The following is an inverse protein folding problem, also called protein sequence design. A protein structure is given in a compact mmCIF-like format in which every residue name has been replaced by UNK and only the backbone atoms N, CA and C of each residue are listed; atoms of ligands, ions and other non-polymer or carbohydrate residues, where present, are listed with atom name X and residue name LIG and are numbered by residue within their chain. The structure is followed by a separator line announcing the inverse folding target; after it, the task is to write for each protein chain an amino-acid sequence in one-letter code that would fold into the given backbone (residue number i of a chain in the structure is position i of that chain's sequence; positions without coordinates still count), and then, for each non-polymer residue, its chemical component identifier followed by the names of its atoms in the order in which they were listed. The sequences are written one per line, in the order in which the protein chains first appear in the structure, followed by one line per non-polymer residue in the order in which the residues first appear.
data_IF_352053608951
#
_entry.id   IF_352053608951
#
_cell.length_a   1.000
_cell.length_b   1.000
_cell.length_c   1.000
_cell.angle_alpha   90.00
_cell.angle_beta   90.00
_cell.angle_gamma   90.00
#
_symmetry.space_group_name_H-M   'P 1'
#
loop_
_entity.id
_entity.type
_entity.pdbx_description
1 polymer ?
#
# COMPACT_ATOMS: atom_id res chain seq x y z
N UNK A 1 36.91 14.77 3.65
CA UNK A 1 36.20 13.56 2.64
C UNK A 1 36.34 13.55 1.33
N UNK A 2 37.09 12.34 1.11
CA UNK A 2 37.27 12.38 -0.37
C UNK A 2 36.16 12.18 -1.31
N UNK A 3 35.72 12.78 -2.35
CA UNK A 3 34.88 12.24 -2.73
C UNK A 3 35.06 11.29 -3.87
N UNK A 4 34.60 10.09 -3.38
CA UNK A 4 34.51 8.38 -4.32
C UNK A 4 33.56 8.64 -5.30
N UNK A 5 34.14 8.23 -6.60
CA UNK A 5 33.38 8.08 -7.58
C UNK A 5 33.21 6.84 -8.11
N UNK A 6 31.84 6.36 -8.54
CA UNK A 6 31.82 4.68 -8.71
C UNK A 6 30.46 4.68 -9.54
N UNK A 7 30.45 3.68 -10.53
CA UNK A 7 29.62 2.86 -11.13
C UNK A 7 28.41 2.33 -10.38
N UNK A 8 27.49 2.72 -10.00
CA UNK A 8 26.23 2.38 -9.09
C UNK A 8 24.93 1.99 -9.78
N UNK A 9 24.35 0.84 -9.35
CA UNK A 9 22.96 0.51 -10.22
C UNK A 9 22.18 1.78 -9.44
N UNK A 10 21.43 2.88 -10.42
CA UNK A 10 20.13 3.38 -10.12
C UNK A 10 19.12 2.83 -10.88
N UNK A 11 18.34 3.27 -9.76
CA UNK A 11 16.42 2.70 -10.00
C UNK A 11 15.78 3.35 -11.25
N UNK A 12 15.26 2.96 -11.79
CA UNK A 12 14.65 3.87 -13.00
C UNK A 12 13.38 4.14 -12.36
N UNK A 13 13.15 5.83 -12.93
CA UNK A 13 11.54 6.55 -12.45
C UNK A 13 11.31 6.90 -13.98
N UNK A 14 9.87 6.54 -14.03
CA UNK A 14 9.25 6.93 -15.40
C UNK A 14 8.22 7.39 -15.20
N UNK A 15 6.92 8.40 -15.95
CA UNK A 15 5.92 8.27 -15.98
C UNK A 15 4.94 7.39 -16.47
N UNK A 16 4.02 6.94 -15.91
CA UNK A 16 2.64 6.21 -16.37
C UNK A 16 1.11 7.33 -16.08
N UNK A 17 1.21 7.65 -17.63
CA UNK A 17 -0.33 8.04 -17.56
C UNK A 17 -1.49 6.46 -17.52
N UNK A 18 -2.46 7.10 -16.40
CA UNK A 18 -3.62 5.96 -16.20
C UNK A 18 -4.84 6.65 -16.97
N UNK A 19 -5.75 5.90 -18.33
CA UNK A 19 -6.98 6.34 -18.63
C UNK A 19 -8.17 5.54 -18.52
N UNK A 20 -9.12 6.06 -18.29
CA UNK A 20 -10.36 5.38 -18.13
C UNK A 20 -11.04 5.75 -19.49
N UNK A 21 -11.16 4.44 -20.54
CA UNK A 21 -12.34 4.92 -21.60
C UNK A 21 -11.17 6.10 -22.29
N UNK A 22 -10.31 5.88 -22.65
CA UNK A 22 -9.51 6.74 -23.70
C UNK A 22 -9.18 8.47 -22.91
N UNK A 23 -9.97 8.63 -21.63
CA UNK A 23 -9.71 9.95 -21.15
C UNK A 23 -8.89 9.93 -19.74
N UNK A 24 -7.76 10.82 -19.65
CA UNK A 24 -6.74 10.97 -18.98
C UNK A 24 -7.23 11.40 -17.63
N UNK A 25 -7.10 9.99 -16.49
CA UNK A 25 -7.24 10.12 -15.39
C UNK A 25 -6.16 10.52 -14.44
N UNK A 26 -5.37 10.05 -14.67
CA UNK A 26 -3.72 10.34 -13.73
C UNK A 26 -2.45 10.33 -14.02
N UNK A 27 -1.77 11.00 -13.66
CA UNK A 27 -0.03 10.47 -14.06
C UNK A 27 0.66 10.33 -12.68
N UNK A 28 1.37 8.69 -12.81
CA UNK A 28 2.59 8.57 -11.37
C UNK A 28 3.48 8.36 -11.82
N UNK A 29 4.67 8.71 -11.23
CA UNK A 29 6.11 8.48 -11.06
C UNK A 29 6.26 6.89 -10.47
N UNK A 30 6.71 6.05 -11.23
CA UNK A 30 6.63 4.78 -11.09
C UNK A 30 8.01 4.19 -11.14
N UNK A 31 8.11 3.18 -10.30
CA UNK A 31 9.61 1.90 -11.47
C UNK A 31 8.73 1.02 -12.32
N UNK A 32 9.09 1.18 -13.59
CA UNK A 32 8.88 -0.01 -14.20
C UNK A 32 8.79 -1.10 -14.50
N UNK A 33 7.05 -1.88 -14.60
CA UNK A 33 7.40 -3.50 -14.00
C UNK A 33 6.14 -3.35 -13.38
N UNK A 34 5.12 -4.26 -13.20
CA UNK A 34 3.85 -4.39 -12.96
C UNK A 34 3.40 -3.40 -12.47
N UNK A 35 2.80 -2.55 -13.93
CA UNK A 35 2.21 -1.61 -14.03
C UNK A 35 0.58 -1.47 -13.93
N UNK A 36 0.04 -3.17 -14.28
CA UNK A 36 -1.27 -3.50 -13.96
C UNK A 36 -1.58 -3.38 -12.73
N UNK A 37 -0.85 -4.23 -12.46
CA UNK A 37 -0.87 -4.49 -10.33
C UNK A 37 -1.20 -2.79 -10.54
N UNK A 38 -0.58 -2.05 -10.08
CA UNK A 38 -0.03 -0.54 -10.39
C UNK A 38 -1.53 0.10 -10.58
N UNK A 39 -2.08 0.13 -11.50
CA UNK A 39 -3.02 0.56 -12.17
C UNK A 39 -4.43 0.05 -11.21
N UNK A 40 -4.71 -1.31 -11.29
CA UNK A 40 -5.61 -1.94 -10.85
C UNK A 40 -5.46 -1.85 -9.13
N UNK A 41 -4.60 -1.43 -8.56
CA UNK A 41 -5.02 -1.46 -6.85
C UNK A 41 -4.76 0.25 -6.91
N UNK A 42 -4.47 1.03 -7.71
CA UNK A 42 -4.36 2.34 -8.12
C UNK A 42 -6.20 2.88 -7.99
N UNK A 43 -6.92 2.29 -8.96
CA UNK A 43 -8.41 2.17 -9.27
C UNK A 43 -8.75 2.02 -7.83
N UNK A 44 -8.83 1.25 -7.35
CA UNK A 44 -9.53 0.34 -6.24
C UNK A 44 -9.02 1.12 -4.83
N UNK A 45 -8.11 1.85 -4.69
CA UNK A 45 -7.64 2.18 -3.21
C UNK A 45 -8.32 3.74 -3.48
N UNK A 46 -7.88 4.43 -4.75
CA UNK A 46 -8.83 5.66 -4.96
C UNK A 46 -9.92 5.67 -4.60
N UNK A 47 -10.66 4.47 -4.87
CA UNK A 47 -12.12 4.40 -4.57
C UNK A 47 -12.68 4.22 -5.67
N UNK A 48 -12.07 4.55 -7.19
CA UNK A 48 -12.89 4.79 -8.79
C UNK A 48 -13.40 2.99 -8.72
N UNK A 49 -12.74 2.30 -8.29
CA UNK A 49 -13.70 1.16 -8.55
C UNK A 49 -13.62 0.42 -6.82
N UNK A 50 -15.11 -0.18 -6.72
CA UNK A 50 -15.07 0.31 -5.05
C UNK A 50 -15.06 -1.78 -5.44
N UNK A 51 -14.92 -2.86 -6.38
CA UNK A 51 -15.17 -4.27 -5.84
C UNK A 51 -14.20 -4.69 -6.98
N UNK A 52 -13.01 -5.60 -7.19
CA UNK A 52 -12.48 -6.42 -7.95
C UNK A 52 -13.28 -6.86 -9.35
N UNK A 53 -14.13 -6.93 -9.12
CA UNK A 53 -15.08 -7.68 -10.28
C UNK A 53 -15.82 -6.43 -11.68
N UNK A 54 -15.27 -5.34 -10.78
CA UNK A 54 -15.70 -3.64 -11.59
C UNK A 54 -14.46 -3.77 -12.61
N UNK A 55 -12.91 -4.41 -11.89
CA UNK A 55 -12.22 -3.96 -12.71
C UNK A 55 -12.69 -4.61 -14.49
N UNK A 56 -12.28 -4.40 -15.60
CA UNK A 56 -12.64 -5.16 -16.69
C UNK A 56 -11.50 -5.27 -17.52
N UNK A 57 -10.76 -4.56 -18.51
CA UNK A 57 -9.63 -5.16 -19.18
C UNK A 57 -8.47 -3.76 -18.76
N UNK A 58 -7.07 -4.42 -18.99
CA UNK A 58 -5.90 -3.09 -19.11
C UNK A 58 -5.09 -3.39 -20.10
N UNK A 59 -4.65 -2.83 -20.84
CA UNK A 59 -4.03 -2.32 -22.20
C UNK A 59 -3.01 -1.88 -22.40
N UNK A 60 -1.53 -1.65 -22.63
CA UNK A 60 -0.88 -0.62 -22.86
C UNK A 60 -1.57 0.22 -24.70
N UNK A 61 -1.40 1.29 -24.13
CA UNK A 61 -1.60 2.33 -25.40
C UNK A 61 -0.97 1.78 -26.48
N UNK A 62 -1.68 0.58 -27.58
CA UNK A 62 -1.21 0.57 -28.69
C UNK A 62 -0.66 2.27 -29.98
N UNK A 63 -0.94 3.27 -29.40
CA UNK A 63 -0.55 4.10 -30.17
C UNK A 63 0.23 5.19 -29.52
N UNK A 64 0.79 5.12 -28.52
CA UNK A 64 2.43 5.73 -27.95
C UNK A 64 3.32 5.80 -28.70
N UNK A 65 4.58 5.50 -28.90
CA UNK A 65 5.36 6.06 -29.63
C UNK A 65 6.74 6.20 -28.78
N UNK A 66 7.91 5.46 -29.66
CA UNK A 66 8.65 4.99 -27.84
C UNK A 66 9.55 6.69 -27.72
N UNK A 67 10.09 6.51 -26.83
CA UNK A 67 10.16 5.47 -25.85
C UNK A 67 9.03 5.44 -24.93
N UNK A 68 7.85 6.01 -25.17
CA UNK A 68 6.88 5.72 -24.19
C UNK A 68 5.53 4.68 -24.39
N UNK A 69 5.62 3.69 -25.27
CA UNK A 69 4.77 2.19 -25.27
C UNK A 69 3.92 2.00 -24.52
N UNK A 70 5.30 1.78 -23.20
CA UNK A 70 4.76 1.32 -21.91
C UNK A 70 4.62 2.23 -20.71
N UNK A 71 4.32 3.31 -21.32
CA UNK A 71 3.84 4.95 -20.22
C UNK A 71 2.44 5.12 -20.32
N UNK A 72 1.54 4.64 -20.89
CA UNK A 72 0.38 4.54 -20.88
C UNK A 72 -0.88 2.97 -20.92
N UNK A 73 -1.36 3.19 -19.90
CA UNK A 73 -2.76 2.10 -19.34
C UNK A 73 -3.63 2.55 -19.89
N UNK A 74 -4.75 2.18 -20.64
CA UNK A 74 -5.93 2.54 -20.85
C UNK A 74 -6.24 0.99 -20.57
N UNK A 75 -8.00 1.66 -19.66
CA UNK A 75 -8.33 1.10 -19.01
C UNK A 75 -9.77 1.32 -19.20
N UNK A 76 -10.69 -0.15 -19.22
CA UNK A 76 -11.87 -0.57 -19.57
C UNK A 76 -12.15 -1.19 -18.69
N UNK A 77 -13.81 -0.35 -17.48
CA UNK A 77 -14.34 -0.46 -16.57
C UNK A 77 -15.39 -2.04 -17.10
N UNK A 78 -15.79 -3.09 -16.22
CA UNK A 78 -16.62 -3.84 -16.22
C UNK A 78 -17.70 -3.26 -16.27
N UNK A 79 -18.78 -3.80 -16.97
CA UNK A 79 -20.51 -3.17 -17.37
C UNK A 79 -20.91 -2.69 -15.97
N UNK A 80 -21.20 -3.61 -15.25
CA UNK A 80 -21.24 -3.25 -13.59
C UNK A 80 -20.94 -2.12 -12.79
N UNK A 81 -19.67 -1.76 -13.56
CA UNK A 81 -18.93 -0.57 -12.67
C UNK A 81 -19.64 0.76 -12.63
N UNK A 82 -20.13 1.23 -11.78
CA UNK A 82 -20.57 2.55 -11.68
C UNK A 82 -19.33 3.77 -11.94
N UNK A 83 -19.14 3.99 -12.86
CA UNK A 83 -18.25 5.36 -13.11
C UNK A 83 -18.90 6.41 -13.42
N UNK A 84 -18.76 7.36 -12.75
CA UNK A 84 -19.22 9.48 -12.88
C UNK A 84 -17.72 9.79 -13.46
N UNK A 85 -17.35 9.61 -14.46
CA UNK A 85 -16.48 10.54 -15.26
C UNK A 85 -16.08 12.13 -15.13
N UNK A 86 -17.53 12.80 -14.84
CA UNK A 86 -17.58 14.85 -14.39
C UNK A 86 -17.29 14.29 -13.02
N UNK A 87 -17.49 13.49 -12.00
CA UNK A 87 -17.70 13.62 -10.47
C UNK A 87 -15.79 13.95 -10.69
N UNK A 88 -15.24 12.91 -11.13
CA UNK A 88 -13.49 12.39 -10.84
C UNK A 88 -12.99 13.69 -11.67
N UNK A 89 -13.31 14.45 -12.78
CA UNK A 89 -12.83 15.67 -13.14
C UNK A 89 -12.97 16.27 -12.27
N UNK A 90 -14.28 17.22 -11.71
CA UNK A 90 -14.28 18.25 -10.83
C UNK A 90 -13.78 17.86 -9.52
N UNK A 91 -12.87 16.97 -8.98
CA UNK A 91 -12.08 16.52 -8.17
C UNK A 91 -11.03 16.96 -8.37
N UNK A 92 -10.09 16.54 -9.79
CA UNK A 92 -8.77 16.36 -9.89
C UNK A 92 -8.16 17.94 -10.17
N UNK A 93 -9.02 18.58 -11.03
CA UNK A 93 -8.45 20.01 -11.08
C UNK A 93 -8.70 20.76 -10.13
N UNK A 94 -8.95 20.32 -8.92
CA UNK A 94 -8.80 21.52 -7.69
C UNK A 94 -7.35 20.97 -6.91
N UNK A 95 -6.89 19.99 -7.29
CA UNK A 95 -5.62 19.24 -6.16
C UNK A 95 -4.44 18.84 -7.08
N UNK A 96 -3.70 20.07 -7.55
CA UNK A 96 -2.42 19.85 -8.52
C UNK A 96 -1.29 20.02 -7.57
N UNK A 97 -1.28 19.99 -6.25
CA UNK A 97 -0.20 20.58 -6.06
C UNK A 97 0.59 19.77 -4.60
N UNK A 98 -0.49 19.22 -3.38
CA UNK A 98 0.19 18.83 -2.36
C UNK A 98 -0.62 17.50 -1.66
N UNK A 99 -1.16 16.68 -2.61
CA UNK A 99 -1.71 15.48 -2.25
C UNK A 99 -3.29 15.73 -2.75
N UNK A 100 -3.78 15.16 -3.35
CA UNK A 100 -5.56 14.28 -3.19
C UNK A 100 -5.70 14.59 -2.19
N UNK A 101 -6.12 15.87 -1.41
CA UNK A 101 -6.51 16.15 0.11
C UNK A 101 -7.97 15.73 -0.32
N UNK A 102 -8.05 14.16 0.44
CA UNK A 102 -8.99 13.37 1.19
C UNK A 102 -10.46 13.39 0.48
N UNK A 103 -11.13 13.02 -0.29
CA UNK A 103 -12.73 11.82 -0.56
C UNK A 103 -12.63 10.89 -1.33
N UNK A 104 -11.66 10.14 -1.31
CA UNK A 104 -12.56 8.28 -1.33
C UNK A 104 -13.64 9.08 -0.05
N UNK A 105 -14.85 9.12 -0.41
CA UNK A 105 -15.52 9.72 0.88
C UNK A 105 -15.68 8.91 2.13
N UNK A 106 -15.34 9.65 2.88
CA UNK A 106 -15.35 8.86 4.05
C UNK A 106 -16.53 7.64 4.07
N UNK A 107 -17.38 7.94 3.91
CA UNK A 107 -18.25 6.76 3.43
C UNK A 107 -17.95 5.50 3.22
N UNK A 108 -17.39 5.69 2.42
CA UNK A 108 -16.53 4.67 1.43
C UNK A 108 -15.62 3.88 2.31
N UNK A 109 -14.61 5.03 2.75
CA UNK A 109 -13.68 4.25 3.79
C UNK A 109 -14.52 3.74 4.58
N UNK A 110 -15.27 4.03 5.31
CA UNK A 110 -16.63 3.05 6.03
C UNK A 110 -17.05 2.06 5.70
N UNK A 111 -17.87 1.82 4.50
CA UNK A 111 -18.07 0.72 3.90
C UNK A 111 -16.90 -0.10 4.00
N UNK A 112 -16.07 -0.24 3.03
CA UNK A 112 -15.07 -1.15 2.98
C UNK A 112 -14.43 -1.09 4.12
N UNK A 113 -14.27 -0.35 5.19
CA UNK A 113 -14.03 -1.12 6.90
C UNK A 113 -14.35 -2.06 7.21
N UNK A 114 -16.13 -2.37 6.72
CA UNK A 114 -16.49 -3.70 7.35
C UNK A 114 -16.72 -4.92 6.64
N UNK A 115 -15.78 -4.88 5.65
CA UNK A 115 -15.22 -6.19 5.13
C UNK A 115 -13.35 -6.55 6.18
N UNK A 116 -13.12 -5.97 6.86
CA UNK A 116 -12.13 -6.11 7.92
C UNK A 116 -12.37 -7.56 8.73
N UNK A 117 -11.11 -8.13 8.54
CA UNK A 117 -11.12 -9.41 9.84
C UNK A 117 -11.39 -9.09 11.39
N UNK A 118 -12.80 -8.81 12.02
CA UNK A 118 -12.63 -8.82 13.22
C UNK A 118 -12.05 -8.88 13.76
N UNK A 119 -11.78 -10.78 13.71
CA UNK A 119 -10.98 -11.70 14.66
C UNK A 119 -10.02 -11.74 14.44
N UNK A 120 -8.78 -11.30 13.39
CA UNK A 120 -7.38 -11.69 12.75
C UNK A 120 -6.59 -10.84 14.34
N UNK A 121 -5.50 -12.12 14.72
CA UNK A 121 -4.64 -11.53 15.42
C UNK A 121 -3.38 -12.19 15.27
N UNK A 122 -2.38 -11.24 14.92
CA UNK A 122 -0.88 -11.90 15.48
C UNK A 122 -0.12 -11.73 16.54
N UNK A 123 1.16 -12.92 16.35
CA UNK A 123 1.36 -13.02 17.71
C UNK A 123 3.01 -11.54 17.62
N UNK A 124 3.39 -11.16 18.60
CA UNK A 124 4.46 -10.38 18.72
C UNK A 124 5.52 -10.99 18.05
N UNK A 125 6.05 -12.28 18.00
CA UNK A 125 7.13 -12.83 17.38
C UNK A 125 6.93 -12.70 16.09
N UNK A 126 5.78 -13.19 15.60
CA UNK A 126 5.67 -12.99 14.11
C UNK A 126 5.74 -11.66 13.66
N UNK A 127 5.29 -10.78 14.40
CA UNK A 127 5.24 -9.40 14.09
C UNK A 127 6.80 -8.80 13.80
N UNK A 128 7.67 -9.50 14.73
CA UNK A 128 8.95 -8.94 14.69
C UNK A 128 9.76 -9.47 13.96
N UNK A 129 9.12 -10.18 13.22
CA UNK A 129 9.99 -10.81 11.61
C UNK A 129 9.99 -10.44 10.41
N UNK A 130 8.78 -9.83 10.47
CA UNK A 130 8.05 -9.37 9.18
C UNK A 130 9.06 -8.18 8.34
N UNK A 131 9.60 -7.04 9.34
CA UNK A 131 10.96 -6.39 8.49
C UNK A 131 11.60 -7.30 7.30
N UNK A 132 12.46 -7.92 8.60
CA UNK A 132 13.47 -8.65 8.08
C UNK A 132 13.26 -9.51 6.83
N UNK A 133 12.12 -10.31 7.12
CA UNK A 133 11.14 -10.84 5.94
C UNK A 133 11.06 -10.10 4.49
N UNK A 134 10.15 -9.09 4.91
CA UNK A 134 10.49 -8.22 3.55
C UNK A 134 11.68 -7.60 2.81
N UNK A 135 12.63 -7.39 3.61
CA UNK A 135 13.41 -7.22 3.51
C UNK A 135 14.86 -8.04 2.36
N UNK A 136 14.20 -9.23 2.82
CA UNK A 136 15.37 -10.91 2.01
C UNK A 136 14.35 -10.90 1.46
N UNK A 137 13.08 -10.48 0.41
CA UNK A 137 12.53 -10.74 -0.30
C UNK A 137 12.89 -9.71 -1.35
N UNK A 138 13.08 -8.67 -1.22
CA UNK A 138 13.34 -7.47 -1.58
C UNK A 138 14.50 -7.12 -3.07
N UNK A 139 14.03 -7.91 -3.99
CA UNK A 139 14.91 -8.15 -5.34
C UNK A 139 15.45 -7.19 -6.14
N UNK A 140 14.43 -6.18 -6.23
CA UNK A 140 15.08 -5.23 -7.04
C UNK A 140 16.14 -4.09 -6.13
N UNK A 141 15.45 -3.99 -4.45
CA UNK A 141 16.33 -2.71 -3.29
C UNK A 141 17.30 -3.66 -3.57
N UNK A 142 17.61 -4.68 -3.39
CA UNK A 142 19.12 -5.27 -2.95
C UNK A 142 20.12 -4.75 -4.42
N UNK A 143 19.85 -4.54 -5.52
CA UNK A 143 20.00 -3.95 -6.42
C UNK A 143 20.19 -2.42 -6.55
N UNK A 144 19.57 -1.99 -6.03
CA UNK A 144 19.33 -0.14 -6.12
C UNK A 144 19.57 0.49 -5.29
N UNK A 145 19.19 0.05 -3.84
CA UNK A 145 18.84 0.27 -2.49
C UNK A 145 17.79 1.42 -2.57
N UNK A 146 17.29 1.93 -2.96
CA UNK A 146 16.57 3.18 -3.55
C UNK A 146 15.40 2.74 -4.00
N UNK A 147 14.34 1.70 -3.46
CA UNK A 147 13.08 1.42 -3.91
C UNK A 147 12.45 1.45 -2.13
N UNK A 148 10.86 1.22 -2.37
CA UNK A 148 10.08 1.12 -1.17
C UNK A 148 9.25 -0.27 -1.48
N UNK A 149 8.97 -0.94 -0.57
CA UNK A 149 8.24 -1.96 -0.39
C UNK A 149 6.83 -2.09 0.38
N UNK A 150 5.75 -3.17 -0.13
CA UNK A 150 4.92 -3.38 0.46
C UNK A 150 4.58 -4.64 0.60
N UNK A 151 4.53 -5.35 1.69
CA UNK A 151 4.11 -6.65 1.72
C UNK A 151 2.80 -7.37 2.42
N UNK A 152 2.24 -8.27 2.21
CA UNK A 152 1.55 -8.96 2.30
C UNK A 152 1.61 -10.25 3.26
N UNK A 153 0.96 -10.06 4.76
CA UNK A 153 1.53 -11.64 5.61
C UNK A 153 0.19 -11.92 6.48
N UNK A 154 0.42 -13.75 6.06
CA UNK A 154 -1.04 -13.97 7.05
C UNK A 154 -0.15 -13.69 8.77
N UNK A 155 -1.14 -14.58 9.35
CA UNK A 155 -0.74 -14.91 10.93
C UNK A 155 0.55 -15.56 11.19
N UNK A 156 1.11 -16.54 10.34
CA UNK A 156 1.85 -17.49 10.83
C UNK A 156 3.36 -16.57 10.48
N UNK A 157 3.11 -15.74 9.60
CA UNK A 157 4.23 -14.34 9.42
C UNK A 157 5.02 -15.05 7.47
N UNK A 158 3.94 -15.78 7.32
CA UNK A 158 4.10 -16.44 5.98
C UNK A 158 3.68 -15.21 4.95
N UNK A 159 4.58 -15.03 4.02
CA UNK A 159 4.40 -13.75 2.94
C UNK A 159 3.89 -14.35 1.69
N UNK A 160 2.18 -13.60 1.59
CA UNK A 160 1.45 -13.62 0.20
C UNK A 160 1.62 -13.12 -0.78
N UNK A 161 2.34 -11.79 -0.74
CA UNK A 161 2.51 -11.02 -1.78
C UNK A 161 3.43 -10.00 -1.41
N UNK A 162 4.42 -9.57 -2.55
CA UNK A 162 5.11 -8.54 -2.10
C UNK A 162 5.55 -7.64 -3.56
N UNK A 163 5.23 -6.22 -3.22
CA UNK A 163 5.96 -5.24 -4.59
C UNK A 163 6.60 -3.97 -4.06
N UNK A 164 7.53 -4.11 -5.13
CA UNK A 164 8.52 -2.68 -4.96
C UNK A 164 8.35 -1.43 -6.03
N UNK A 165 8.43 -0.24 -5.17
CA UNK A 165 8.25 0.90 -5.92
C UNK A 165 9.18 1.83 -5.73
N UNK A 166 9.60 3.03 -6.26
CA UNK A 166 10.33 4.61 -6.15
C UNK A 166 9.49 4.83 -5.09
N UNK A 167 8.02 4.97 -5.22
CA UNK A 167 6.89 5.84 -4.93
C UNK A 167 6.73 4.84 -3.06
N UNK A 168 6.35 4.79 -2.03
CA UNK A 168 5.56 3.99 -1.55
C UNK A 168 4.02 4.08 -1.47
N UNK A 169 4.02 4.37 -2.26
CA UNK A 169 2.13 4.68 -2.20
C UNK A 169 2.01 3.73 -3.69
N UNK A 170 2.88 3.76 -5.05
CA UNK A 170 2.85 2.72 -5.65
C UNK A 170 2.87 1.54 -5.39
N UNK A 171 3.99 1.31 -4.30
CA UNK A 171 4.13 -0.47 -3.51
C UNK A 171 2.55 -0.84 -3.48
N UNK A 172 2.32 -0.18 -2.26
CA UNK A 172 1.08 -0.75 -1.81
C UNK A 172 -0.26 -0.54 -3.21
N UNK A 173 -0.11 0.08 -3.86
CA UNK A 173 -1.09 0.07 -5.07
C UNK A 173 -0.89 -0.94 -5.66
N UNK A 174 0.62 -1.37 -6.21
CA UNK A 174 1.29 -2.50 -6.89
C UNK A 174 1.00 -4.06 -5.64
N UNK A 175 0.86 -3.93 -4.72
CA UNK A 175 0.73 -5.18 -3.71
C UNK A 175 -0.98 -5.30 -3.59
N UNK A 176 -1.86 -4.14 -3.64
CA UNK A 176 -3.07 -4.52 -3.97
C UNK A 176 -3.61 -5.04 -5.27
N UNK A 177 -2.96 -4.11 -6.09
CA UNK A 177 -3.97 -4.71 -7.57
C UNK A 177 -3.20 -5.98 -7.93
N UNK A 178 -2.04 -6.70 -7.92
CA UNK A 178 -1.87 -7.87 -7.73
C UNK A 178 -3.22 -8.89 -7.31
N UNK A 179 -3.81 -8.57 -6.17
CA UNK A 179 -5.08 -9.43 -5.72
C UNK A 179 -6.43 -9.16 -7.01
N UNK A 180 -6.31 -7.72 -7.12
CA UNK A 180 -7.66 -7.27 -7.57
C UNK A 180 -7.68 -8.01 -9.61
N UNK A 181 -6.25 -7.57 -9.75
CA UNK A 181 -6.07 -8.83 -11.06
C UNK A 181 -6.44 -9.95 -11.19
N UNK A 182 -6.52 -10.55 -10.46
CA UNK A 182 -7.17 -12.03 -10.23
C UNK A 182 -8.53 -12.36 -9.74
N UNK A 183 -9.50 -10.75 -9.64
CA UNK A 183 -10.51 -11.10 -9.70
C UNK A 183 -11.19 -10.79 -7.74
N UNK A 184 -9.52 -10.77 -6.99
CA UNK A 184 -9.63 -10.70 -5.79
C UNK A 184 -9.25 -9.65 -4.54
N UNK A 185 -10.12 -10.11 -3.39
CA UNK A 185 -9.60 -8.63 -2.16
C UNK A 185 -8.35 -9.18 -1.54
N UNK A 186 -7.14 -8.60 -1.44
CA UNK A 186 -6.68 -8.75 -0.54
C UNK A 186 -7.04 -9.62 0.54
N UNK A 187 -6.87 -10.68 1.13
CA UNK A 187 -7.05 -11.57 2.41
C UNK A 187 -7.07 -10.58 3.74
N UNK A 188 -7.83 -9.89 3.94
CA UNK A 188 -8.58 -9.17 5.31
C UNK A 188 -8.29 -9.83 6.47
N UNK A 189 -7.50 -11.26 6.66
CA UNK A 189 -6.86 -11.71 7.52
C UNK A 189 -4.97 -11.69 7.26
N UNK A 190 -4.81 -10.53 7.47
CA UNK A 190 -3.34 -10.01 7.07
C UNK A 190 -2.47 -9.32 7.66
N UNK A 191 -1.73 -8.95 7.91
CA UNK A 191 -0.76 -7.57 7.95
C UNK A 191 -0.32 -7.19 6.75
N UNK A 192 -0.22 -6.00 6.34
CA UNK A 192 0.29 -5.25 5.81
C UNK A 192 1.48 -4.53 6.05
N UNK A 193 2.35 -4.70 5.28
CA UNK A 193 4.10 -4.30 6.72
C UNK A 193 4.60 -3.48 4.65
N UNK A 194 4.90 -2.18 5.04
CA UNK A 194 5.49 -1.13 4.55
C UNK A 194 6.90 -0.47 4.89
N UNK A 195 7.88 -0.59 3.82
CA UNK A 195 9.16 -0.16 4.22
C UNK A 195 9.07 1.39 4.89
N UNK A 196 8.02 2.13 4.12
CA UNK A 196 8.13 3.59 4.68
C UNK A 196 7.61 4.15 5.82
N UNK A 197 7.04 5.47 5.47
CA UNK A 197 6.20 6.11 7.13
C UNK A 197 5.13 5.72 6.45
N UNK A 198 4.02 6.18 7.72
CA UNK A 198 3.00 5.43 7.38
C UNK A 198 2.00 7.13 7.57
N UNK A 199 1.66 7.54 6.29
CA UNK A 199 0.44 8.58 6.06
C UNK A 199 -0.69 8.27 5.66
N UNK A 200 -1.44 9.12 6.14
CA UNK A 200 -3.18 8.86 5.77
C UNK A 200 -3.38 8.56 4.64
N UNK A 201 -2.71 9.29 3.60
CA UNK A 201 -2.98 8.12 2.63
C UNK A 201 -2.89 6.43 2.15
N UNK A 202 -1.69 6.22 3.05
CA UNK A 202 -1.15 4.97 2.93
C UNK A 202 -2.28 4.06 3.88
N UNK A 203 -2.78 4.62 5.15
CA UNK A 203 -3.78 4.21 5.98
C UNK A 203 -5.19 3.81 5.16
N UNK A 204 -5.55 4.97 4.39
CA UNK A 204 -6.60 5.24 3.46
C UNK A 204 -6.94 4.38 2.21
N UNK A 205 -5.75 3.93 1.72
CA UNK A 205 -5.17 2.62 0.77
C UNK A 205 -5.90 1.60 1.22
N UNK A 206 -4.70 1.19 2.42
CA UNK A 206 -5.55 -0.05 3.10
C UNK A 206 -7.10 -0.31 3.88
N UNK A 207 -7.79 0.92 4.28
CA UNK A 207 -8.61 0.53 4.58
C UNK A 207 -9.84 0.39 3.28
N UNK A 208 -9.76 0.66 2.36
CA UNK A 208 -9.79 1.05 1.06
C UNK A 208 -10.00 -0.55 0.46
N UNK A 209 -8.62 -1.29 0.65
CA UNK A 209 -8.47 -2.83 0.30
C UNK A 209 -8.86 -3.78 1.23
N UNK A 210 -9.56 -3.29 2.07
CA UNK A 210 -10.31 -3.93 3.09
C UNK A 210 -9.10 -4.57 3.83
N UNK A 211 -8.53 -3.75 4.47
CA UNK A 211 -6.59 -4.51 5.15
C UNK A 211 -7.15 -4.03 6.75
N UNK A 212 -7.21 -4.30 7.57
CA UNK A 212 -7.42 -4.56 8.98
C UNK A 212 -5.77 -3.97 10.58
N UNK A 213 -5.13 -4.53 9.42
CA UNK A 213 -3.70 -4.42 10.01
C UNK A 213 -2.90 -3.76 9.39
N UNK A 214 -1.94 -2.40 9.86
CA UNK A 214 -0.95 -1.79 9.25
C UNK A 214 0.58 -1.97 9.95
N UNK A 215 1.83 -2.78 9.48
CA UNK A 215 2.85 -2.35 10.03
C UNK A 215 4.09 -1.87 9.48
N UNK A 216 4.74 -0.69 9.78
CA UNK A 216 5.35 -0.04 9.20
C UNK A 216 6.78 0.27 10.06
N UNK A 217 7.63 0.29 9.22
CA UNK A 217 9.33 0.05 9.61
C UNK A 217 9.95 1.24 10.26
N UNK A 218 9.26 2.70 9.41
CA UNK A 218 9.15 4.12 10.23
C UNK A 218 7.83 4.52 11.06
N UNK A 219 7.49 5.82 11.40
CA UNK A 219 6.51 6.34 12.05
C UNK A 219 5.75 6.53 11.52
N UNK A 220 4.27 6.69 11.85
CA UNK A 220 2.89 7.24 11.44
C UNK A 220 3.14 8.91 11.63
N UNK A 221 2.16 9.01 10.56
CA UNK A 221 1.56 11.01 11.32
C UNK A 221 0.43 11.15 11.70
N UNK A 222 0.30 12.33 12.30
CA UNK A 222 -1.21 12.13 13.55
C UNK A 222 -2.26 12.03 12.67
N UNK A 223 -2.19 12.61 11.75
CA UNK A 223 -3.72 12.15 10.58
C UNK A 223 -3.92 10.64 10.20
N UNK A 224 -2.84 9.96 10.22
CA UNK A 224 -2.69 8.60 9.87
C UNK A 224 -3.55 7.91 11.12
N UNK A 225 -2.86 8.17 12.45
CA UNK A 225 -3.44 7.41 13.37
C UNK A 225 -4.49 7.87 13.75
N UNK A 226 -5.43 9.27 13.45
CA UNK A 226 -6.55 9.84 13.49
C UNK A 226 -7.33 8.56 12.21
N UNK A 227 -7.26 8.53 11.24
CA UNK A 227 -7.68 7.44 10.50
C UNK A 227 -7.98 6.37 10.90
N UNK A 228 -6.74 5.99 11.34
CA UNK A 228 -6.33 4.35 11.59
C UNK A 228 -7.85 4.15 12.98
N UNK A 229 -7.53 5.13 13.90
CA UNK A 229 -8.64 4.78 14.59
C UNK A 229 -10.19 4.59 14.81
N UNK A 230 -10.23 5.67 13.33
CA UNK A 230 -11.91 5.87 13.30
C UNK A 230 -11.83 4.61 11.81
N UNK A 231 -11.51 4.09 11.68
CA UNK A 231 -11.29 3.18 10.79
C UNK A 231 -10.98 1.43 11.14
N UNK A 232 -11.27 1.27 12.08
CA UNK A 232 -11.31 0.09 13.08
C UNK A 232 -9.72 -0.35 12.19
N UNK A 233 -8.98 0.02 12.10
CA UNK A 233 -7.51 -0.68 11.64
C UNK A 233 -6.19 -0.33 13.04
N UNK A 234 -5.78 -1.78 13.37
CA UNK A 234 -3.98 -1.77 14.01
C UNK A 234 -3.23 -1.25 13.15
N UNK A 235 -2.75 -0.09 13.68
CA UNK A 235 -1.35 0.50 13.19
C UNK A 235 -0.04 0.07 14.01
N UNK A 236 0.79 -0.20 13.81
CA UNK A 236 2.16 -0.48 14.05
C UNK A 236 3.45 0.55 13.93
N UNK A 237 3.70 1.05 14.35
CA UNK A 237 5.34 1.72 13.88
C UNK A 237 6.09 1.51 14.02
N UNK A 238 7.33 2.00 13.58
CA UNK A 238 8.71 2.14 14.01
C UNK A 238 9.37 0.50 14.66
N UNK A 239 8.54 -0.20 13.53
CA UNK A 239 8.81 -1.78 14.01
C UNK A 239 10.30 -2.32 13.35
N UNK A 240 11.61 -1.96 13.90
CA UNK A 240 12.45 -3.00 14.10
C UNK A 240 13.67 -3.53 14.73
N UNK A 241 14.24 -4.43 14.56
CA UNK A 241 14.98 -4.65 15.65
C UNK A 241 14.30 -5.22 16.70
N UNK A 242 13.31 -5.85 16.81
CA UNK A 242 12.37 -6.57 17.99
C UNK A 242 11.41 -5.25 18.44
N UNK A 243 11.69 -3.84 18.63
CA UNK A 243 11.09 -3.04 18.76
C UNK A 243 10.11 -2.45 17.71
N UNK A 244 9.00 -1.82 18.71
CA UNK A 244 7.52 -1.03 18.10
C UNK A 244 6.89 0.02 18.72
N UNK A 245 6.19 0.38 18.34
CA UNK A 245 4.82 1.43 18.86
C UNK A 245 3.63 0.91 18.35
N UNK A 246 2.73 0.44 18.80
CA UNK A 246 1.05 0.53 18.82
C UNK A 246 0.39 1.62 18.96
N UNK A 247 0.14 1.98 17.84
CA UNK A 247 -0.95 3.37 17.58
C UNK A 247 -2.16 3.30 18.07
N UNK A 248 -3.27 2.20 17.46
CA UNK A 248 -4.42 1.94 17.86
C UNK A 248 -4.64 0.86 17.51
N UNK A 249 -6.39 0.38 18.28
CA UNK A 249 -6.62 -0.87 18.13
C UNK A 249 -5.69 -2.34 18.44
N UNK A 250 -4.87 -2.06 19.40
CA UNK A 250 -4.04 -3.04 20.00
C UNK A 250 -4.42 -4.20 20.52
N UNK A 251 -5.72 -4.79 20.54
CA UNK A 251 -6.07 -5.94 20.75
C UNK A 251 -5.88 -7.21 19.89
N UNK A 252 -5.41 -6.77 18.99
CA UNK A 252 -5.22 -7.66 17.61
C UNK A 252 -3.95 -8.18 17.39
N UNK A 253 -2.91 -7.28 18.56
CA UNK A 253 -1.52 -8.21 18.87
C UNK A 253 -1.63 -8.77 20.11
N UNK A 254 -1.43 -10.16 19.73
CA UNK A 254 -0.79 -11.54 21.06
C UNK A 254 0.24 -10.86 21.60
N UNK A 255 0.38 -10.19 22.68
CA UNK A 255 1.90 -10.04 23.40
C UNK A 255 2.02 -11.44 24.15
N UNK A 256 3.19 -12.19 24.13
CA UNK A 256 3.71 -12.94 25.27
C UNK A 256 3.17 -12.42 26.51
N UNK A 257 3.30 -13.40 27.80
CA UNK A 257 2.89 -12.69 29.09
C UNK A 257 4.11 -12.45 29.48
N UNK A 258 4.19 -11.09 30.28
CA UNK A 258 5.56 -10.49 30.61
C UNK A 258 5.97 -11.36 31.70
N UNK A 259 7.81 -11.81 31.05
CA UNK A 259 8.02 -12.42 31.98
C UNK A 259 8.18 -11.34 33.53
N UNK A 260 8.11 -11.85 34.62
CA UNK A 260 7.93 -11.28 35.75
C UNK A 260 9.53 -10.82 35.90
N UNK A 261 9.18 -9.18 35.73
CA UNK A 261 10.44 -8.48 36.15
C UNK A 261 11.23 -8.92 37.72
N UNK A 262 12.61 -10.04 37.37
CA UNK A 262 13.05 -10.07 38.75
C UNK A 262 13.76 -8.38 39.25
N UNK A 263 13.11 -8.06 40.09
CA UNK A 263 13.42 -6.52 40.83
C UNK A 263 15.23 -7.18 41.76
N UNK A 264 15.99 -6.94 41.14
CA UNK A 264 17.30 -7.30 41.86
C UNK A 264 17.37 -6.58 43.11
N UNK A 265 16.86 -7.28 43.90
CA UNK A 265 17.17 -7.62 45.69
C UNK A 265 18.69 -6.80 46.06
N UNK A 266 19.05 -5.51 46.01
CA UNK A 266 20.20 -4.50 46.71
C UNK A 266 19.62 -5.54 47.97
N UNK A 267 21.23 -6.25 48.29
CA UNK A 267 21.77 -6.06 48.88
C UNK A 267 23.00 -4.87 49.64
#
# INVERSE_FOLDING_TARGET
MEAVTRSDPVTVEEPLEIRIDDEPLAVVMRTPGNDFDLVAGFLLTEGIVVDPAHLGALTYCATATPPNERNVVDVRLAPAARFDADKLRRNFYATSSCGVCGKASIDQVKMQSQRQATQFTVTEQVLADLPDSLRQAQAQFERTGSLHAAGLFDATGRMLALREDVGRHNAVDKLVGSFVLDGEWPPSASVLMVSGRTSFEIVQKALLAGLGFIASVSGPSSLAVDLAEEGGLTLVGFLRHGSYNLYTHTGRLLRCPAQPTTTPTRR
#
